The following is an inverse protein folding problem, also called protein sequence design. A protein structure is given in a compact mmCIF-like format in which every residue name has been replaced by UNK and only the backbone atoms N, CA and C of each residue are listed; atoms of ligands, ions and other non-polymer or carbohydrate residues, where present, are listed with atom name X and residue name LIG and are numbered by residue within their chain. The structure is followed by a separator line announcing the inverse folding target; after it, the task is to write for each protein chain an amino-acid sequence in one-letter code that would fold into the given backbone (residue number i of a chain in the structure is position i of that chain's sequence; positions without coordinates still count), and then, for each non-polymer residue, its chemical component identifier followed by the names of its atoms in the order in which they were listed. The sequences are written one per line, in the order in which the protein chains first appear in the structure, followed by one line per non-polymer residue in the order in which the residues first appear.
data_IF_313151374000
#
_entry.id   IF_313151374000
#
_cell.length_a   1.000
_cell.length_b   1.000
_cell.length_c   1.000
_cell.angle_alpha   90.00
_cell.angle_beta   90.00
_cell.angle_gamma   90.00
#
_symmetry.space_group_name_H-M   'P 1'
#
loop_
_entity.id
_entity.type
_entity.pdbx_description
1 polymer ?
#
# COMPACT_ATOMS: atom_id res chain seq x y z
N UNK A 1 33.46 5.21 9.57
CA UNK A 1 32.27 5.38 9.00
C UNK A 1 30.75 4.64 10.03
N UNK A 2 29.99 6.21 10.02
CA UNK A 2 28.96 5.62 10.62
C UNK A 2 28.00 4.53 10.29
N UNK A 3 27.74 3.66 11.42
CA UNK A 3 27.33 2.28 10.70
C UNK A 3 25.53 2.28 10.31
N UNK A 4 24.87 3.69 10.99
CA UNK A 4 23.41 4.15 11.20
C UNK A 4 23.04 5.17 10.30
N UNK A 5 22.35 5.17 8.70
CA UNK A 5 22.45 5.85 7.82
C UNK A 5 21.41 6.90 8.42
N UNK A 6 22.01 8.40 8.74
CA UNK A 6 20.92 9.72 9.33
C UNK A 6 20.41 10.24 7.94
N UNK A 7 19.09 10.23 7.69
CA UNK A 7 19.13 11.56 6.56
C UNK A 7 19.10 12.64 6.83
N UNK A 8 19.53 13.79 5.61
CA UNK A 8 20.00 15.06 5.83
C UNK A 8 18.42 15.64 6.45
N UNK A 9 18.51 16.39 7.27
CA UNK A 9 17.92 17.74 7.32
C UNK A 9 17.50 18.56 6.66
N UNK A 10 15.66 18.45 6.57
CA UNK A 10 14.75 19.08 5.15
C UNK A 10 14.70 18.28 4.09
N UNK A 11 15.30 17.09 4.35
CA UNK A 11 14.48 15.63 3.14
C UNK A 11 13.07 15.76 3.30
N UNK A 12 12.21 15.97 2.56
CA UNK A 12 10.80 15.41 3.07
C UNK A 12 10.82 14.13 2.34
N UNK A 13 10.05 13.50 3.22
CA UNK A 13 9.67 12.11 3.29
C UNK A 13 8.76 11.47 2.24
N UNK A 14 9.32 10.64 1.19
CA UNK A 14 8.64 10.32 0.15
C UNK A 14 6.90 10.05 0.36
N UNK A 15 6.36 10.56 0.77
CA UNK A 15 5.52 10.09 1.10
C UNK A 15 4.04 10.21 -0.45
N UNK A 16 3.90 8.81 -0.63
CA UNK A 16 2.75 8.73 -1.85
C UNK A 16 1.58 9.27 -1.13
N UNK A 17 1.21 10.88 -1.78
CA UNK A 17 0.09 11.26 -1.57
C UNK A 17 -1.20 10.87 -1.91
N UNK A 18 -0.42 10.37 -3.68
CA UNK A 18 -1.59 10.27 -4.54
C UNK A 18 -2.50 8.89 -4.19
N UNK A 19 -3.88 9.15 -4.23
CA UNK A 19 -5.19 8.64 -3.96
C UNK A 19 -5.15 7.22 -5.49
N UNK A 20 -6.15 5.66 -5.55
CA UNK A 20 -6.53 5.21 -6.30
C UNK A 20 -7.19 6.19 -7.59
N UNK A 21 -8.26 6.99 -6.62
CA UNK A 21 -9.07 7.80 -7.46
C UNK A 21 -8.29 8.81 -8.25
N UNK A 22 -7.70 9.35 -7.75
CA UNK A 22 -6.47 10.61 -8.68
C UNK A 22 -6.16 9.85 -9.99
N UNK A 23 -5.42 8.25 -9.56
CA UNK A 23 -4.77 7.82 -10.66
C UNK A 23 -5.42 6.99 -11.59
N UNK A 24 -7.34 6.80 -11.50
CA UNK A 24 -7.92 6.41 -11.94
C UNK A 24 -8.40 7.49 -13.09
N UNK A 25 -8.04 9.07 -12.80
CA UNK A 25 -8.54 10.34 -13.17
C UNK A 25 -8.04 10.59 -13.99
N UNK A 26 -6.86 10.32 -13.89
CA UNK A 26 -5.46 10.86 -14.90
C UNK A 26 -5.28 10.00 -15.84
N UNK A 27 -5.46 8.25 -15.80
CA UNK A 27 -5.79 7.69 -16.59
C UNK A 27 -6.73 7.61 -17.38
N UNK A 28 -7.62 8.33 -17.26
CA UNK A 28 -9.39 8.66 -18.19
C UNK A 28 -8.87 10.07 -18.93
N UNK A 29 -7.86 11.35 -18.77
CA UNK A 29 -7.09 11.85 -18.91
C UNK A 29 -6.21 11.65 -20.18
N UNK A 30 -5.50 10.11 -19.90
CA UNK A 30 -4.55 10.07 -20.49
C UNK A 30 -4.99 9.53 -22.17
N UNK A 31 -6.08 8.71 -22.07
CA UNK A 31 -7.26 7.91 -22.68
C UNK A 31 -8.15 8.73 -23.91
N UNK A 32 -8.35 9.95 -23.45
CA UNK A 32 -8.96 11.21 -23.83
C UNK A 32 -7.84 11.95 -24.66
N UNK A 33 -6.70 12.09 -24.49
CA UNK A 33 -5.18 12.16 -25.34
C UNK A 33 -5.27 13.96 -24.98
N UNK A 34 -6.20 14.44 -24.29
CA UNK A 34 -6.55 16.44 -24.28
C UNK A 34 -4.99 16.93 -24.15
N UNK A 35 -3.93 16.58 -22.77
CA UNK A 35 -3.03 17.06 -22.43
C UNK A 35 -1.97 16.27 -22.07
N UNK A 36 -0.66 16.36 -22.38
CA UNK A 36 0.25 15.69 -22.00
C UNK A 36 0.82 15.15 -20.67
N UNK A 37 1.93 13.48 -20.86
CA UNK A 37 1.57 13.04 -19.73
C UNK A 37 2.75 14.27 -18.49
N UNK A 38 3.13 15.35 -18.79
CA UNK A 38 3.94 16.17 -17.79
C UNK A 38 2.66 16.86 -17.28
N UNK A 39 1.36 17.29 -17.94
CA UNK A 39 0.58 18.54 -17.17
C UNK A 39 -0.08 17.78 -16.58
N UNK A 40 -1.00 16.60 -16.84
CA UNK A 40 -1.28 14.88 -15.97
C UNK A 40 -0.65 14.96 -14.74
N UNK A 41 0.95 14.78 -14.88
CA UNK A 41 1.24 14.74 -13.73
C UNK A 41 1.67 16.08 -12.61
N UNK A 42 1.78 17.21 -12.82
CA UNK A 42 1.40 18.15 -11.93
C UNK A 42 0.16 18.46 -11.75
N UNK A 43 -0.93 18.32 -12.38
CA UNK A 43 -2.56 18.80 -11.49
C UNK A 43 -2.96 17.67 -10.63
N UNK A 44 -2.41 15.91 -11.05
CA UNK A 44 -2.81 14.88 -10.37
C UNK A 44 -1.51 14.52 -9.08
N UNK A 45 -0.81 15.25 -9.40
CA UNK A 45 0.72 15.33 -8.20
C UNK A 45 1.19 13.82 -8.07
N UNK A 46 0.98 13.67 -9.32
CA UNK A 46 1.40 12.16 -9.55
C UNK A 46 2.65 12.21 -10.43
N UNK A 47 3.60 11.26 -10.11
CA UNK A 47 5.34 11.32 -10.81
C UNK A 47 5.32 11.05 -11.88
N UNK A 48 5.01 11.66 -13.11
CA UNK A 48 5.33 11.38 -14.63
C UNK A 48 5.87 10.08 -15.10
N UNK A 49 6.88 9.59 -14.36
CA UNK A 49 7.22 8.35 -14.47
C UNK A 49 6.75 7.05 -14.02
N UNK A 50 5.87 7.29 -12.89
CA UNK A 50 4.82 6.14 -12.27
C UNK A 50 3.63 6.32 -13.61
N UNK A 51 3.14 7.18 -13.59
CA UNK A 51 2.11 7.43 -15.13
C UNK A 51 2.63 6.35 -15.76
N UNK A 52 3.84 6.93 -16.81
CA UNK A 52 4.13 5.84 -18.14
C UNK A 52 4.19 4.46 -17.52
N UNK A 53 4.73 3.94 -16.78
CA UNK A 53 5.41 2.60 -15.96
C UNK A 53 3.75 2.06 -15.83
N UNK A 54 2.89 3.01 -14.91
CA UNK A 54 1.47 2.00 -14.76
C UNK A 54 0.50 2.04 -16.15
N UNK A 55 0.52 3.02 -16.64
CA UNK A 55 -0.24 3.35 -17.69
C UNK A 55 0.10 1.70 -18.61
N UNK A 56 1.25 1.60 -18.92
CA UNK A 56 1.94 0.69 -19.90
C UNK A 56 1.48 -0.99 -19.66
N UNK A 57 1.13 -1.16 -18.03
CA UNK A 57 0.78 -2.59 -17.74
C UNK A 57 -0.73 -2.60 -16.87
N UNK A 58 -1.61 -1.04 -17.32
CA UNK A 58 -3.05 -1.05 -17.77
C UNK A 58 -3.37 -0.87 -16.30
N UNK A 59 -2.62 -0.92 -15.27
CA UNK A 59 -2.82 -1.06 -13.93
C UNK A 59 -3.05 -0.18 -12.66
N UNK A 60 -4.78 0.16 -12.52
CA UNK A 60 -5.37 1.36 -12.03
C UNK A 60 -5.16 1.29 -10.36
N UNK A 61 -4.54 0.13 -9.77
CA UNK A 61 -5.31 0.04 -8.32
C UNK A 61 -3.84 0.83 -7.62
N UNK A 62 -4.17 1.34 -6.40
CA UNK A 62 -3.11 1.61 -5.83
C UNK A 62 -2.33 0.75 -4.71
N UNK A 63 -1.15 -0.10 -5.64
CA UNK A 63 0.00 -1.13 -4.48
C UNK A 63 0.77 -0.44 -3.75
N UNK A 64 0.92 -1.40 -2.68
CA UNK A 64 1.63 -0.88 -1.72
C UNK A 64 2.83 -0.64 -1.96
N UNK A 65 3.56 0.25 -1.59
CA UNK A 65 5.21 0.78 -2.36
C UNK A 65 6.28 0.47 -1.65
N UNK A 66 5.75 -0.59 -0.64
CA UNK A 66 6.53 -1.49 0.51
C UNK A 66 6.61 -3.07 0.31
N UNK A 67 7.29 -3.52 0.84
CA UNK A 67 6.62 -4.83 1.03
C UNK A 67 5.38 -5.42 1.44
N UNK A 68 5.10 -6.71 0.25
CA UNK A 68 3.97 -7.27 0.61
C UNK A 68 3.45 -7.30 1.83
N UNK A 69 2.58 -6.75 2.98
CA UNK A 69 2.34 -7.97 4.02
C UNK A 69 2.56 -9.64 3.74
N UNK A 70 3.12 -9.97 5.12
CA UNK A 70 3.18 -11.35 4.61
C UNK A 70 2.16 -12.25 4.86
N UNK A 71 0.71 -11.65 5.93
CA UNK A 71 -0.51 -12.41 5.53
C UNK A 71 -1.29 -11.80 4.62
N UNK A 72 -1.50 -13.07 3.76
CA UNK A 72 -3.11 -13.04 2.25
C UNK A 72 -3.93 -12.77 3.07
N UNK A 73 -4.87 -12.03 2.32
CA UNK A 73 -6.58 -11.41 2.92
C UNK A 73 -6.76 -12.62 3.26
N UNK A 74 -6.68 -13.68 2.49
CA UNK A 74 -7.19 -15.50 3.19
C UNK A 74 -7.18 -15.73 4.69
N UNK A 75 -6.04 -15.57 5.14
CA UNK A 75 -5.23 -15.64 6.34
C UNK A 75 -5.58 -14.65 7.50
N UNK A 76 -6.09 -13.74 6.93
CA UNK A 76 -6.21 -12.38 7.78
C UNK A 76 -8.00 -12.64 8.30
N UNK A 77 -8.25 -13.04 7.10
CA UNK A 77 -10.06 -13.39 7.26
C UNK A 77 -10.54 -14.94 8.53
N UNK A 78 -9.34 -15.79 8.04
CA UNK A 78 -9.64 -16.76 8.79
C UNK A 78 -8.78 -16.03 10.38
N UNK A 79 -7.76 -15.94 10.66
CA UNK A 79 -7.65 -14.86 11.83
C UNK A 79 -8.60 -14.20 12.69
N UNK A 80 -9.28 -13.41 11.92
CA UNK A 80 -10.41 -12.24 12.27
C UNK A 80 -11.66 -13.25 12.93
N UNK A 81 -12.15 -14.40 11.81
CA UNK A 81 -12.76 -15.80 11.92
C UNK A 81 -12.44 -16.09 13.68
N UNK A 82 -11.39 -16.58 13.91
CA UNK A 82 -11.04 -17.43 14.99
C UNK A 82 -11.01 -16.28 16.05
N UNK A 83 -10.80 -14.81 16.10
CA UNK A 83 -11.11 -13.84 17.39
C UNK A 83 -12.13 -14.11 17.97
N UNK A 84 -12.81 -13.83 16.59
CA UNK A 84 -14.55 -13.95 17.26
C UNK A 84 -15.06 -15.19 17.51
N UNK A 85 -14.38 -16.41 17.04
CA UNK A 85 -14.85 -17.36 17.56
C UNK A 85 -14.52 -17.53 19.01
N UNK A 86 -13.45 -16.73 19.44
CA UNK A 86 -12.93 -17.14 20.75
C UNK A 86 -13.70 -15.83 21.63
N UNK A 87 -13.74 -15.05 21.01
CA UNK A 87 -14.68 -14.15 21.71
C UNK A 87 -16.24 -14.35 22.35
N UNK A 88 -16.99 -15.23 21.28
CA UNK A 88 -17.96 -15.60 21.57
C UNK A 88 -18.07 -16.53 22.67
N UNK A 89 -16.99 -17.72 22.68
CA UNK A 89 -16.28 -18.26 23.33
C UNK A 89 -16.24 -18.06 24.55
N UNK A 90 -16.11 -16.52 25.27
CA UNK A 90 -16.15 -16.01 26.41
C UNK A 90 -14.49 -16.35 26.85
N UNK A 91 -13.26 -16.04 25.46
CA UNK A 91 -12.11 -16.48 26.20
C UNK A 91 -11.37 -15.13 24.98
N UNK A 92 -11.38 -14.38 25.88
CA UNK A 92 -10.23 -12.89 24.89
C UNK A 92 -9.14 -13.96 24.28
N UNK A 93 -9.03 -13.77 23.52
CA UNK A 93 -7.63 -14.39 22.92
C UNK A 93 -6.25 -13.36 23.02
N UNK A 94 -5.38 -13.97 23.88
CA UNK A 94 -4.21 -13.09 23.64
C UNK A 94 -3.02 -13.24 22.72
N UNK A 95 -2.83 -11.99 22.15
CA UNK A 95 -1.86 -11.96 20.90
C UNK A 95 -0.92 -13.36 20.94
N UNK A 96 -0.59 -13.41 21.81
CA UNK A 96 0.97 -14.33 21.98
C UNK A 96 0.42 -15.83 21.05
N UNK A 97 -0.98 -16.11 21.52
CA UNK A 97 -2.14 -17.29 21.55
C UNK A 97 -2.06 -17.40 19.64
N UNK A 98 -2.65 -16.14 19.13
CA UNK A 98 -2.64 -16.11 18.18
C UNK A 98 -2.04 -16.07 16.89
N UNK A 99 -0.88 -15.68 17.51
CA UNK A 99 0.38 -16.17 16.91
C UNK A 99 1.18 -16.89 16.87
N UNK A 100 1.15 -17.84 17.68
CA UNK A 100 1.83 -19.07 17.55
C UNK A 100 0.73 -20.09 16.50
N UNK A 101 -0.69 -19.93 16.88
CA UNK A 101 -0.99 -20.57 15.92
C UNK A 101 -1.23 -20.20 14.43
N UNK A 102 -1.09 -19.01 13.75
CA UNK A 102 -0.67 -19.05 12.10
C UNK A 102 0.80 -18.79 12.20
N UNK A 103 1.72 -19.15 12.81
CA UNK A 103 2.98 -19.11 12.39
C UNK A 103 3.76 -17.58 12.21
N UNK A 104 2.56 -16.71 13.05
CA UNK A 104 3.05 -15.30 12.65
C UNK A 104 4.31 -14.65 13.40
N UNK A 105 5.55 -14.98 12.64
CA UNK A 105 5.98 -13.96 13.07
C UNK A 105 6.78 -12.77 13.15
N UNK A 106 6.27 -12.03 13.88
CA UNK A 106 6.63 -10.39 13.44
C UNK A 106 8.29 -9.77 13.75
N UNK A 107 8.99 -9.86 12.86
CA UNK A 107 9.94 -8.98 13.08
C UNK A 107 9.80 -7.41 13.14
#
# INVERSE_FOLDING_TARGET
MPRKYKRKEGVQVRVCFWTTESLQAAFDEIDKKTMGINEISHQFGIPSSILRRRYAVKNKTKLTMGKHPVSDFNNEKRLVKHILKLGEAGFPPNRQAIQHAYGLSIC
#
